data_IF_069964663991
#
_entry.id   IF_069964663991
#
_cell.length_a   1.000
_cell.length_b   1.000
_cell.length_c   1.000
_cell.angle_alpha   90.00
_cell.angle_beta   90.00
_cell.angle_gamma   90.00
#
_symmetry.space_group_name_H-M   'P 1'
#
loop_
_entity.id
_entity.type
_entity.pdbx_description
1 polymer ?
#
# COMPACT_ATOMS: atom_id res chain seq x y z
N UNK A 1 20.03 -18.06 7.00
CA UNK A 1 19.81 -16.52 6.45
C UNK A 1 18.84 -16.41 5.27
N UNK A 2 17.64 -15.73 5.65
CA UNK A 2 16.89 -15.52 4.40
C UNK A 2 17.86 -14.44 3.37
N UNK A 3 17.64 -15.08 1.83
CA UNK A 3 18.30 -14.22 1.06
C UNK A 3 17.93 -12.81 0.56
N UNK A 4 16.44 -12.89 1.23
CA UNK A 4 15.66 -11.15 1.34
C UNK A 4 16.36 -10.51 2.42
N UNK A 5 16.67 -10.99 3.35
CA UNK A 5 17.62 -10.30 4.36
C UNK A 5 18.77 -9.86 4.32
N UNK A 6 20.02 -10.45 3.55
CA UNK A 6 20.81 -10.20 2.97
C UNK A 6 21.18 -9.04 2.03
N UNK A 7 19.55 -8.58 1.44
CA UNK A 7 20.00 -7.34 0.57
C UNK A 7 20.21 -6.02 0.78
N UNK A 8 21.13 -5.70 0.70
CA UNK A 8 21.19 -4.19 1.73
C UNK A 8 19.75 -3.45 0.99
N UNK A 9 19.68 -2.31 2.16
CA UNK A 9 18.50 -1.34 1.51
C UNK A 9 18.95 0.54 1.15
N UNK A 10 18.85 0.62 -0.17
CA UNK A 10 19.60 1.23 -0.10
C UNK A 10 19.01 2.60 0.40
N UNK A 11 19.98 4.08 0.59
CA UNK A 11 19.71 5.36 1.09
C UNK A 11 19.40 6.47 -0.27
N UNK A 12 18.74 6.62 -0.38
CA UNK A 12 18.57 7.35 -1.40
C UNK A 12 19.01 9.20 -0.77
N UNK A 13 19.93 9.92 -1.66
CA UNK A 13 19.79 11.44 -1.13
C UNK A 13 18.42 12.08 -0.41
N UNK A 14 18.72 12.63 0.36
CA UNK A 14 17.70 13.29 1.28
C UNK A 14 16.71 12.57 2.42
N UNK A 15 17.05 11.06 3.02
CA UNK A 15 16.70 10.06 3.56
C UNK A 15 17.85 10.29 4.52
N UNK A 16 16.76 10.64 5.84
CA UNK A 16 17.19 10.08 7.01
C UNK A 16 16.89 9.05 7.85
N UNK A 17 17.36 8.32 8.68
CA UNK A 17 16.88 7.31 9.50
C UNK A 17 17.51 7.23 10.92
N UNK A 18 16.86 6.92 11.98
CA UNK A 18 16.78 6.78 13.12
C UNK A 18 16.71 6.03 13.82
N UNK A 19 17.70 4.75 13.84
CA UNK A 19 17.87 3.82 14.84
C UNK A 19 17.74 4.16 16.13
N UNK A 20 15.85 3.41 16.85
CA UNK A 20 16.32 3.19 18.28
C UNK A 20 16.41 1.71 18.67
N UNK A 21 15.95 1.19 20.31
CA UNK A 21 16.21 0.29 20.80
C UNK A 21 15.51 -0.27 20.05
N UNK A 22 14.08 -0.34 19.93
CA UNK A 22 13.02 -0.55 19.73
C UNK A 22 12.18 -0.49 17.88
N UNK A 23 12.48 0.67 17.71
CA UNK A 23 12.24 1.30 16.25
C UNK A 23 13.08 2.15 15.97
N UNK A 24 12.82 1.79 14.02
CA UNK A 24 13.50 2.65 13.50
C UNK A 24 12.56 3.24 12.50
N UNK A 25 12.51 5.00 12.31
CA UNK A 25 11.86 6.15 11.70
C UNK A 25 13.00 6.76 10.98
N UNK A 26 12.09 5.87 9.28
CA UNK A 26 12.81 6.68 8.35
C UNK A 26 12.24 8.00 8.16
N UNK A 27 12.70 9.12 7.63
CA UNK A 27 12.45 9.81 6.89
C UNK A 27 12.90 10.54 6.29
N UNK A 28 11.84 11.60 5.12
CA UNK A 28 12.03 11.97 3.60
C UNK A 28 11.23 12.84 3.06
N UNK A 29 11.38 13.77 2.25
CA UNK A 29 10.72 14.80 1.34
C UNK A 29 9.51 14.58 1.70
N UNK A 30 8.55 13.55 1.77
CA UNK A 30 7.23 13.09 1.57
C UNK A 30 6.82 13.13 3.10
N UNK A 31 7.27 13.19 4.08
CA UNK A 31 7.02 12.86 5.67
C UNK A 31 8.05 11.45 6.13
N UNK A 32 7.77 11.28 7.40
CA UNK A 32 8.09 10.27 7.94
C UNK A 32 7.39 8.71 8.14
N UNK A 33 8.30 8.27 8.16
CA UNK A 33 7.25 6.24 9.22
C UNK A 33 7.96 5.73 10.13
N UNK A 34 7.09 5.28 10.88
CA UNK A 34 7.96 4.41 12.29
C UNK A 34 7.68 3.10 11.86
N UNK A 35 8.97 2.03 11.94
CA UNK A 35 8.65 1.27 12.23
C UNK A 35 9.29 -0.02 13.26
N UNK A 36 8.22 -0.21 14.45
CA UNK A 36 8.86 -1.39 15.04
C UNK A 36 9.16 -2.34 15.24
N UNK A 37 10.95 -2.52 15.98
CA UNK A 37 11.55 -4.16 15.38
C UNK A 37 10.96 -5.00 16.82
N UNK A 38 11.14 -5.88 15.96
CA UNK A 38 10.59 -7.26 17.16
C UNK A 38 11.88 -7.60 17.50
N UNK A 39 11.75 -8.31 18.70
CA UNK A 39 13.13 -8.25 19.47
C UNK A 39 13.68 -9.47 19.11
N UNK A 40 15.44 -9.31 18.75
CA UNK A 40 16.33 -10.22 18.07
C UNK A 40 16.54 -9.87 16.81
N UNK A 41 16.24 -8.88 16.53
CA UNK A 41 16.35 -8.23 14.88
C UNK A 41 17.10 -7.02 15.38
N UNK A 42 17.89 -6.60 14.31
CA UNK A 42 19.15 -5.37 14.46
C UNK A 42 19.07 -4.97 13.52
N UNK A 43 19.27 -3.29 13.21
CA UNK A 43 19.07 -2.87 11.98
C UNK A 43 20.85 -1.97 12.35
N UNK A 44 21.29 -2.17 11.23
CA UNK A 44 22.57 -1.25 10.74
C UNK A 44 22.69 -0.21 9.85
N UNK A 45 23.16 0.70 10.40
CA UNK A 45 23.18 1.67 8.90
C UNK A 45 24.75 1.84 8.62
N UNK A 46 25.04 1.72 7.54
CA UNK A 46 26.29 1.40 6.81
C UNK A 46 26.21 3.16 5.68
N UNK A 47 27.36 3.78 5.60
CA UNK A 47 27.07 5.23 4.75
C UNK A 47 26.05 5.41 3.73
N UNK A 48 25.69 4.07 2.75
CA UNK A 48 24.79 4.82 1.76
C UNK A 48 23.34 3.50 2.17
N UNK A 49 23.82 2.71 2.69
CA UNK A 49 22.65 1.53 3.13
C UNK A 49 22.30 1.00 4.45
N UNK A 50 21.53 0.05 4.54
CA UNK A 50 20.90 -0.40 6.02
C UNK A 50 21.03 -1.72 5.32
N UNK A 51 21.91 -2.37 6.56
CA UNK A 51 21.61 -3.51 6.84
C UNK A 51 20.81 -4.42 8.24
N UNK A 52 19.74 -5.62 7.86
CA UNK A 52 19.07 -6.06 8.90
C UNK A 52 20.18 -7.69 9.24
N UNK A 53 20.08 -7.15 10.34
CA UNK A 53 20.69 -8.99 11.16
C UNK A 53 20.42 -9.11 11.95
N UNK A 54 19.57 -10.57 12.06
CA UNK A 54 18.31 -11.41 13.22
C UNK A 54 20.03 -12.44 13.84
N UNK A 55 19.52 -12.63 15.26
CA UNK A 55 20.24 -12.69 16.00
C UNK A 55 20.24 -14.65 16.04
N UNK A 56 21.05 -14.83 16.12
CA UNK A 56 22.01 -16.54 15.75
C UNK A 56 20.84 -17.68 16.17
N UNK A 57 20.41 -17.29 17.07
CA UNK A 57 19.64 -18.40 18.46
C UNK A 57 18.24 -18.53 18.05
N UNK A 58 17.10 -17.56 17.40
CA UNK A 58 15.88 -17.38 17.27
C UNK A 58 15.57 -18.32 15.99
N UNK A 59 14.62 -19.32 16.24
CA UNK A 59 13.07 -19.70 15.45
C UNK A 59 12.64 -18.88 14.56
N UNK A 60 12.43 -19.00 13.50
CA UNK A 60 11.44 -17.64 12.72
C UNK A 60 12.46 -16.38 12.75
N UNK A 61 13.41 -16.26 12.80
CA UNK A 61 14.20 -14.46 13.08
C UNK A 61 14.61 -14.59 11.45
N UNK A 62 15.24 -15.60 10.92
CA UNK A 62 15.14 -15.09 9.64
C UNK A 62 14.12 -14.89 8.38
N UNK A 63 13.01 -15.40 8.87
CA UNK A 63 11.72 -15.01 8.22
C UNK A 63 11.45 -13.32 8.17
N UNK A 64 11.52 -12.88 9.69
CA UNK A 64 11.30 -11.80 10.31
C UNK A 64 12.32 -10.74 10.00
N UNK A 65 13.79 -11.33 9.89
CA UNK A 65 14.44 -10.18 9.34
C UNK A 65 14.59 -9.80 8.04
N UNK A 66 13.54 -10.83 6.91
CA UNK A 66 13.55 -10.75 5.85
C UNK A 66 12.01 -9.59 5.47
N UNK A 67 11.15 -9.75 6.27
CA UNK A 67 9.90 -8.85 6.25
C UNK A 67 10.83 -7.61 7.07
N UNK A 68 11.13 -7.62 8.15
CA UNK A 68 11.22 -6.06 8.51
C UNK A 68 12.36 -5.39 7.43
N UNK A 69 13.18 -6.02 6.35
CA UNK A 69 14.04 -5.57 5.19
C UNK A 69 13.39 -5.38 4.73
N UNK A 70 12.01 -5.65 4.00
CA UNK A 70 11.11 -5.45 2.74
C UNK A 70 10.25 -4.63 3.83
N UNK A 71 9.67 -4.20 4.88
CA UNK A 71 9.48 -3.08 5.24
C UNK A 71 10.49 -1.86 5.36
N UNK A 72 10.57 -1.58 5.61
CA UNK A 72 12.61 -0.67 5.58
C UNK A 72 12.39 -0.14 3.88
N UNK A 73 12.87 -0.99 3.08
CA UNK A 73 12.78 -0.85 1.64
C UNK A 73 11.32 -0.09 0.94
N UNK A 74 10.10 -0.61 1.19
CA UNK A 74 9.24 0.07 1.29
C UNK A 74 9.05 1.15 1.73
N UNK A 75 9.49 1.55 3.16
CA UNK A 75 9.91 2.88 3.69
C UNK A 75 10.11 4.06 3.24
N UNK A 76 11.87 3.24 2.62
CA UNK A 76 12.54 4.39 2.02
C UNK A 76 11.58 5.31 0.64
N UNK A 77 10.92 3.91 -0.13
CA UNK A 77 10.42 4.63 -1.49
C UNK A 77 9.58 5.01 -1.11
N UNK A 78 8.29 5.15 -0.12
CA UNK A 78 7.25 5.48 0.24
C UNK A 78 7.95 7.17 0.75
N UNK A 79 8.59 7.80 1.18
CA UNK A 79 8.93 8.79 1.71
C UNK A 79 9.76 9.56 1.09
N UNK A 80 9.90 8.50 -0.27
CA UNK A 80 11.12 9.13 -1.32
C UNK A 80 9.50 9.81 -2.38
N UNK A 81 9.53 8.70 -2.97
CA UNK A 81 8.20 8.47 -4.24
C UNK A 81 7.33 8.94 -3.89
N UNK A 82 6.79 7.83 -2.65
CA UNK A 82 5.34 7.72 -2.80
C UNK A 82 4.93 6.65 -3.01
N UNK A 83 3.50 5.81 -3.10
CA UNK A 83 3.01 5.15 -3.34
C UNK A 83 1.80 5.73 -4.06
N UNK A 84 1.18 5.03 -5.34
CA UNK A 84 -0.14 5.20 -5.89
C UNK A 84 -0.63 3.64 -6.16
N UNK A 85 -2.18 3.54 -5.73
CA UNK A 85 -3.03 2.69 -6.67
C UNK A 85 -4.06 3.21 -7.26
N UNK A 86 -4.21 3.14 -8.65
CA UNK A 86 -5.89 3.68 -9.65
C UNK A 86 -6.54 2.32 -9.64
N UNK A 87 -7.69 3.01 -9.19
CA UNK A 87 -8.63 1.86 -9.45
C UNK A 87 -9.58 2.60 -10.11
N UNK A 88 -10.45 1.92 -11.24
CA UNK A 88 -11.50 2.33 -12.13
C UNK A 88 -12.77 1.50 -11.98
N UNK A 89 -13.93 2.35 -11.98
CA UNK A 89 -15.24 2.24 -11.60
C UNK A 89 -15.67 1.97 -13.42
N UNK A 90 -16.16 0.12 -13.69
CA UNK A 90 -16.97 -0.30 -14.82
C UNK A 90 -18.37 -0.78 -14.36
N UNK A 91 -19.13 0.25 -15.12
CA UNK A 91 -20.65 0.47 -14.91
C UNK A 91 -21.20 1.02 -15.29
N UNK A 92 -22.40 1.35 -15.68
CA UNK A 92 -23.59 1.83 -16.51
C UNK A 92 -23.74 3.35 -15.23
N UNK A 93 -23.89 4.43 -14.64
CA UNK A 93 -24.26 5.19 -13.87
C UNK A 93 -23.15 4.87 -12.57
N UNK A 94 -22.47 4.06 -12.43
CA UNK A 94 -20.81 4.27 -11.05
C UNK A 94 -20.37 5.78 -11.85
N UNK A 95 -20.06 6.43 -10.66
CA UNK A 95 -19.66 7.34 -9.76
C UNK A 95 -18.91 7.41 -8.83
N UNK A 96 -17.84 8.24 -8.64
CA UNK A 96 -16.88 8.87 -7.47
C UNK A 96 -16.61 9.79 -7.04
N UNK A 97 -16.91 10.57 -6.31
CA UNK A 97 -16.56 12.24 -6.00
C UNK A 97 -15.81 11.88 -5.03
N UNK A 98 -14.71 12.92 -4.38
CA UNK A 98 -14.21 12.74 -3.16
C UNK A 98 -14.71 14.24 -2.46
N UNK A 99 -15.42 14.25 -1.09
CA UNK A 99 -15.59 15.75 -0.40
C UNK A 99 -15.14 15.89 0.42
N UNK A 100 -14.19 16.99 0.67
CA UNK A 100 -13.11 16.85 1.76
C UNK A 100 -12.12 15.74 2.75
N UNK A 101 -13.12 15.23 3.21
CA UNK A 101 -12.45 14.08 4.08
C UNK A 101 -13.10 12.33 3.55
N UNK A 102 -14.11 12.67 2.54
CA UNK A 102 -14.89 11.37 2.59
C UNK A 102 -14.62 10.82 1.03
N UNK A 103 -14.93 10.19 0.64
CA UNK A 103 -15.32 9.16 -0.76
C UNK A 103 -16.51 8.94 -1.03
N UNK A 104 -17.48 9.62 -1.62
CA UNK A 104 -18.60 8.98 -2.09
C UNK A 104 -18.74 8.63 -3.43
N UNK A 105 -19.49 7.26 -3.07
CA UNK A 105 -19.35 6.24 -4.22
C UNK A 105 -20.56 5.87 -4.81
N UNK A 106 -21.29 6.10 -6.15
CA UNK A 106 -22.39 5.91 -6.65
C UNK A 106 -22.27 4.23 -7.37
N UNK A 107 -22.83 3.15 -6.75
CA UNK A 107 -22.36 1.65 -7.39
C UNK A 107 -23.28 0.78 -7.71
N UNK A 108 -24.41 1.48 -7.72
CA UNK A 108 -25.68 1.21 -7.98
C UNK A 108 -26.46 0.02 -7.04
N UNK A 109 -26.24 0.80 -6.04
CA UNK A 109 -27.04 0.68 -4.76
C UNK A 109 -28.07 1.57 -4.58
N UNK A 110 -28.89 1.02 -4.07
CA UNK A 110 -30.04 2.09 -3.35
C UNK A 110 -29.51 3.37 -2.29
N UNK A 111 -28.73 3.75 -1.99
CA UNK A 111 -27.99 4.30 -1.20
C UNK A 111 -26.73 4.55 -1.54
N UNK A 112 -26.21 5.70 -1.28
CA UNK A 112 -24.43 6.22 -1.29
C UNK A 112 -23.44 5.71 0.02
N UNK A 113 -22.46 4.97 -0.86
CA UNK A 113 -21.70 4.64 -0.01
C UNK A 113 -20.50 5.96 0.27
N UNK A 114 -20.30 6.43 1.58
CA UNK A 114 -19.61 7.30 2.06
C UNK A 114 -17.92 6.58 2.98
N UNK A 115 -17.28 6.78 2.01
CA UNK A 115 -16.03 6.14 2.50
C UNK A 115 -15.16 7.25 2.78
N UNK A 116 -14.61 7.27 4.94
CA UNK A 116 -14.07 8.15 5.60
C UNK A 116 -12.62 7.64 5.42
N UNK A 117 -11.96 8.86 4.30
CA UNK A 117 -10.50 8.71 4.38
C UNK A 117 -9.85 8.67 5.55
N UNK A 118 -8.62 8.00 5.26
CA UNK A 118 -7.89 7.71 6.84
C UNK A 118 -6.83 8.69 6.66
N UNK A 119 -6.00 8.90 7.41
CA UNK A 119 -5.27 9.76 7.85
C UNK A 119 -3.97 9.44 6.96
N UNK A 120 -2.92 10.21 6.33
CA UNK A 120 -1.83 9.85 5.76
C UNK A 120 -2.26 9.49 3.98
N UNK A 121 -3.56 9.04 3.74
CA UNK A 121 -4.38 9.00 2.29
C UNK A 121 -4.67 10.47 1.86
N UNK A 122 -4.31 10.15 0.55
CA UNK A 122 -4.67 11.33 -0.39
C UNK A 122 -5.15 10.91 -1.46
N UNK A 123 -6.92 10.81 -1.22
CA UNK A 123 -7.97 10.17 -2.98
C UNK A 123 -7.99 11.55 -3.59
N UNK A 124 -8.36 10.99 -5.31
CA UNK A 124 -8.07 12.04 -6.16
C UNK A 124 -9.10 11.22 -7.23
N UNK A 125 -9.85 11.86 -7.71
CA UNK A 125 -11.01 11.57 -8.77
C UNK A 125 -10.74 12.49 -9.88
N UNK A 126 -9.21 12.16 -11.01
CA UNK A 126 -9.34 12.67 -11.59
C UNK A 126 -10.56 12.48 -12.94
N UNK A 127 -11.14 11.89 -12.94
CA UNK A 127 -12.48 11.68 -13.77
C UNK A 127 -13.69 11.03 -12.71
N UNK A 128 -14.93 11.05 -12.96
CA UNK A 128 -15.76 10.24 -12.28
C UNK A 128 -15.52 8.83 -12.07
N UNK A 129 -15.03 8.11 -12.99
CA UNK A 129 -14.90 6.83 -13.05
C UNK A 129 -13.61 6.19 -12.81
N UNK A 130 -12.71 6.89 -12.15
CA UNK A 130 -10.99 6.98 -11.74
C UNK A 130 -11.02 7.26 -10.48
N UNK A 131 -10.37 6.45 -9.52
CA UNK A 131 -9.77 6.97 -8.31
C UNK A 131 -8.64 6.75 -8.02
N UNK A 132 -7.64 7.72 -7.49
CA UNK A 132 -6.17 7.90 -7.25
C UNK A 132 -6.27 7.13 -5.76
N UNK A 133 -5.34 6.44 -5.11
CA UNK A 133 -5.23 6.44 -4.19
C UNK A 133 -3.65 6.56 -3.79
N UNK A 134 -3.06 7.95 -3.21
CA UNK A 134 -2.22 8.41 -3.13
C UNK A 134 -1.47 8.47 -1.76
N UNK A 135 -0.16 7.96 -0.83
CA UNK A 135 0.18 8.45 0.54
C UNK A 135 1.71 7.69 0.30
N UNK A 136 2.41 7.50 1.57
CA UNK A 136 3.97 7.21 2.05
C UNK A 136 3.74 6.08 2.56
N UNK A 137 2.49 5.28 2.82
CA UNK A 137 2.48 4.61 3.50
C UNK A 137 1.98 3.15 2.60
N UNK A 138 2.84 2.33 1.73
CA UNK A 138 2.38 1.19 1.01
C UNK A 138 1.38 -0.05 1.50
N UNK A 139 1.23 -0.37 3.00
CA UNK A 139 0.12 -0.89 3.71
C UNK A 139 -1.06 -0.20 3.80
N UNK A 140 -0.78 1.18 4.20
CA UNK A 140 -2.10 1.62 4.13
C UNK A 140 -3.45 1.83 3.19
N UNK A 141 -2.33 2.52 2.03
CA UNK A 141 -2.80 2.61 0.56
C UNK A 141 -3.71 0.86 0.21
N UNK A 142 -2.88 0.01 0.23
CA UNK A 142 -2.78 -1.27 -0.42
C UNK A 142 -4.51 -1.46 0.56
N UNK A 143 -4.51 -1.46 1.90
CA UNK A 143 -5.94 -1.55 2.85
C UNK A 143 -6.50 -1.19 2.20
N UNK A 144 -6.35 0.63 1.98
CA UNK A 144 -8.17 1.49 1.81
C UNK A 144 -7.99 1.41 0.19
N UNK A 145 -7.36 1.09 -1.10
CA UNK A 145 -7.20 0.42 -2.16
C UNK A 145 -8.55 -1.17 -2.07
N UNK A 146 -8.20 -2.10 -1.30
CA UNK A 146 -8.96 -3.05 -1.15
C UNK A 146 -10.59 -2.72 -0.28
N UNK A 147 -10.76 -2.02 0.60
CA UNK A 147 -11.93 -1.77 1.00
C UNK A 147 -12.33 -1.04 -0.31
N UNK A 148 -12.01 0.25 -1.02
CA UNK A 148 -12.77 0.54 -1.54
C UNK A 148 -13.34 -0.73 -2.75
N UNK A 149 -12.33 -1.19 -3.29
CA UNK A 149 -12.63 -2.27 -4.12
C UNK A 149 -14.31 -3.16 -3.75
N UNK A 150 -13.57 -3.35 -2.61
CA UNK A 150 -14.38 -4.61 -1.88
C UNK A 150 -16.00 -3.98 -1.79
N UNK A 151 -16.53 -3.10 -1.72
CA UNK A 151 -18.25 -2.25 -1.82
C UNK A 151 -18.87 -3.12 -2.79
N UNK A 152 -17.81 -3.07 -3.97
CA UNK A 152 -18.49 -3.67 -5.53
C UNK A 152 -17.34 -4.48 -6.59
N UNK A 153 -17.16 -5.46 -5.69
CA UNK A 153 -15.89 -6.49 -6.89
C UNK A 153 -16.54 -6.69 -8.28
N UNK A 154 -15.52 -7.01 -9.05
CA UNK A 154 -15.93 -6.99 -10.19
C UNK A 154 -16.58 -8.59 -10.58
N UNK A 155 -17.96 -8.38 -11.13
CA UNK A 155 -18.31 -9.63 -11.72
C UNK A 155 -17.64 -10.41 -12.80
N UNK A 156 -18.10 -11.63 -12.95
CA UNK A 156 -17.36 -12.22 -13.94
C UNK A 156 -17.59 -12.06 -15.39
N UNK A 157 -18.96 -11.64 -15.55
CA UNK A 157 -19.71 -11.61 -17.23
C UNK A 157 -19.27 -10.79 -17.98
N UNK A 158 -19.80 -9.79 -16.99
CA UNK A 158 -19.74 -8.32 -17.91
C UNK A 158 -18.49 -7.29 -17.11
N UNK A 159 -17.86 -7.42 -16.28
CA UNK A 159 -16.53 -7.02 -15.56
C UNK A 159 -17.13 -5.76 -14.78
N UNK A 160 -18.49 -5.80 -14.50
CA UNK A 160 -18.78 -4.36 -14.14
C UNK A 160 -18.38 -4.79 -12.24
N UNK A 161 -18.21 -3.43 -12.05
CA UNK A 161 -17.50 -3.29 -10.23
C UNK A 161 -16.44 -2.09 -10.12
N UNK A 162 -15.82 -2.15 -9.45
CA UNK A 162 -14.23 -1.71 -8.75
C UNK A 162 -13.33 -2.43 -8.96
N UNK A 163 -12.20 -2.26 -9.97
CA UNK A 163 -11.45 -2.96 -10.24
C UNK A 163 -10.17 -2.25 -10.08
N UNK A 164 -8.84 -2.73 -9.74
CA UNK A 164 -7.75 -2.24 -10.26
C UNK A 164 -7.64 -2.42 -12.01
N UNK A 165 -6.30 -1.07 -11.82
CA UNK A 165 -6.23 -0.73 -13.23
C UNK A 165 -5.52 -1.34 -13.74
N UNK A 166 -4.41 -2.88 -12.77
CA UNK A 166 -3.65 -3.72 -13.60
C UNK A 166 -4.57 -4.80 -13.31
N UNK A 167 -5.66 -4.88 -13.12
CA UNK A 167 -6.39 -6.55 -12.46
C UNK A 167 -7.37 -6.91 -13.95
N UNK A 168 -6.51 -8.30 -14.36
CA UNK A 168 -6.98 -8.99 -15.53
C UNK A 168 -8.20 -9.99 -15.19
N UNK A 169 -9.28 -9.62 -15.03
CA UNK A 169 -11.05 -10.15 -14.61
C UNK A 169 -10.90 -11.68 -16.03
N UNK A 170 -10.90 -12.83 -15.58
CA UNK A 170 -11.52 -13.69 -16.09
C UNK A 170 -12.61 -13.61 -16.06
N UNK A 171 -13.18 -13.51 -17.55
CA UNK A 171 -14.80 -13.22 -18.04
C UNK A 171 -15.29 -14.56 -18.14
N UNK A 172 -16.48 -15.41 -17.90
CA UNK A 172 -17.01 -16.18 -17.63
C UNK A 172 -17.85 -15.98 -19.24
N UNK A 173 -18.33 -17.01 -20.17
CA UNK A 173 -19.08 -17.13 -21.49
C UNK A 173 -20.53 -17.18 -20.71
N UNK A 174 -21.34 -16.16 -20.75
CA UNK A 174 -22.96 -16.90 -20.46
C UNK A 174 -23.15 -17.97 -21.13
N UNK A 175 -23.87 -18.93 -20.55
CA UNK A 175 -24.98 -20.13 -21.48
C UNK A 175 -25.43 -19.63 -22.90
N UNK A 176 -25.18 -19.65 -23.67
CA UNK A 176 -25.80 -19.71 -24.89
C UNK A 176 -26.85 -20.54 -24.58
N UNK A 177 -28.83 -20.18 -24.69
CA UNK A 177 -29.93 -20.68 -24.79
C UNK A 177 -29.50 -21.20 -26.50
#
# INVERSE_FOLDING_TARGET
MSRVAKKPVDLPQGVSVTIGADAVTVKGAKGSLTLALKSGIKVKQLEKHLEVEADATGEGLNAIAGSTRAHLANMVTGVTKGYEKKLELVGVGYRAAVQAKSLTLTLGYSHLINYAIPEGITIETPTQTEILVKGIDRQRIGQTAAEIRSFRPPEPYKGKGVKYSDEKISLKEAKKK
#
